data_IF_171498511248
#
_entry.id   IF_171498511248
#
_cell.length_a   1.000
_cell.length_b   1.000
_cell.length_c   1.000
_cell.angle_alpha   90.00
_cell.angle_beta   90.00
_cell.angle_gamma   90.00
#
_symmetry.space_group_name_H-M   'P 1'
#
loop_
_entity.id
_entity.type
_entity.pdbx_description
1 polymer ?
#
# COMPACT_ATOMS: atom_id res chain seq x y z
N UNK A 1 -12.58 15.28 -12.44
CA UNK A 1 -11.42 15.37 -13.55
C UNK A 1 -10.85 14.28 -14.23
N UNK A 2 -11.65 12.95 -14.25
CA UNK A 2 -11.49 11.69 -14.97
C UNK A 2 -10.13 11.44 -15.02
N UNK A 3 -8.65 11.82 -14.33
CA UNK A 3 -8.22 11.19 -13.63
C UNK A 3 -7.80 9.71 -13.69
N UNK A 4 -7.26 8.66 -14.53
CA UNK A 4 -6.69 7.44 -14.42
C UNK A 4 -5.44 7.30 -13.26
N UNK A 5 -6.09 6.74 -12.34
CA UNK A 5 -5.29 6.58 -11.21
C UNK A 5 -4.35 5.29 -12.00
N UNK A 6 -3.08 5.02 -11.50
CA UNK A 6 -2.81 3.61 -11.12
C UNK A 6 -3.96 2.49 -10.77
N UNK A 7 -3.45 1.34 -11.18
CA UNK A 7 -4.20 0.41 -10.18
C UNK A 7 -3.81 0.19 -8.92
N UNK A 8 -4.54 -0.67 -8.20
CA UNK A 8 -4.33 -1.03 -6.66
C UNK A 8 -3.34 -2.00 -6.90
N UNK A 9 -3.35 -3.34 -8.02
CA UNK A 9 -2.16 -4.05 -8.01
C UNK A 9 -1.02 -3.77 -8.22
N UNK A 10 -1.05 -2.50 -8.69
CA UNK A 10 0.64 -1.26 -8.43
C UNK A 10 0.74 -1.80 -7.38
N UNK A 11 -0.11 -1.51 -6.51
CA UNK A 11 0.90 -1.66 -4.72
C UNK A 11 0.52 -2.89 -4.10
N UNK A 12 -0.56 -3.90 -4.06
CA UNK A 12 -0.59 -4.75 -3.26
C UNK A 12 0.31 -6.35 -4.43
N UNK A 13 -0.01 -6.33 -5.14
CA UNK A 13 1.18 -7.31 -6.18
C UNK A 13 2.38 -7.81 -5.49
N UNK A 14 3.08 -6.29 -5.40
CA UNK A 14 4.59 -6.52 -4.81
C UNK A 14 4.45 -6.74 -3.55
N UNK A 15 3.84 -6.23 -2.63
CA UNK A 15 3.63 -6.70 -1.44
C UNK A 15 3.90 -8.04 -1.32
N UNK A 16 2.57 -8.52 -1.86
CA UNK A 16 2.14 -10.23 -1.92
C UNK A 16 3.18 -10.83 -1.68
N UNK A 17 4.24 -10.35 -2.99
CA UNK A 17 5.71 -11.44 -3.46
C UNK A 17 6.72 -10.61 -2.19
N UNK A 18 6.82 -9.77 -1.57
CA UNK A 18 7.56 -9.46 -0.05
C UNK A 18 7.31 -10.15 0.44
N UNK A 19 5.76 -10.26 1.45
CA UNK A 19 5.39 -10.94 2.38
C UNK A 19 6.05 -12.37 2.11
N UNK A 20 5.48 -12.99 1.16
CA UNK A 20 6.23 -14.45 0.85
C UNK A 20 7.86 -14.28 1.42
N UNK A 21 8.45 -13.83 0.71
CA UNK A 21 9.90 -13.65 0.87
C UNK A 21 10.23 -14.13 2.07
N UNK A 22 9.62 -12.77 3.01
CA UNK A 22 9.76 -12.87 4.48
C UNK A 22 9.39 -13.46 5.21
N UNK A 23 8.21 -14.32 4.69
CA UNK A 23 7.88 -15.41 5.41
C UNK A 23 9.22 -16.36 4.99
N UNK A 24 9.29 -16.72 3.96
CA UNK A 24 10.44 -18.09 3.64
C UNK A 24 11.99 -17.48 4.40
N UNK A 25 12.19 -16.22 4.49
CA UNK A 25 13.20 -16.21 4.74
C UNK A 25 13.60 -15.78 6.20
N UNK A 26 12.65 -15.52 7.08
CA UNK A 26 11.97 -15.03 8.29
C UNK A 26 12.88 -13.25 8.28
N UNK A 27 12.99 -13.16 7.77
CA UNK A 27 13.44 -11.71 7.65
C UNK A 27 12.45 -10.13 7.93
N UNK A 28 12.51 -9.28 8.70
CA UNK A 28 11.68 -8.27 9.14
C UNK A 28 10.90 -7.63 7.95
N UNK A 29 9.83 -6.90 7.64
CA UNK A 29 9.63 -6.59 6.65
C UNK A 29 8.83 -4.95 6.54
N UNK A 30 9.39 -4.02 6.18
CA UNK A 30 8.32 -2.80 6.16
C UNK A 30 7.71 -1.82 4.71
N UNK A 31 6.57 -1.98 5.20
CA UNK A 31 5.95 -1.57 3.73
C UNK A 31 5.53 0.10 4.13
N UNK A 32 6.14 0.23 2.89
CA UNK A 32 5.93 2.46 3.09
C UNK A 32 4.34 2.79 2.26
N UNK A 33 3.84 3.72 2.86
CA UNK A 33 2.70 4.59 1.83
C UNK A 33 2.03 3.61 1.62
N UNK A 34 1.31 2.86 2.30
CA UNK A 34 -0.14 2.13 1.49
C UNK A 34 -1.06 3.13 1.51
N UNK A 35 -1.83 2.88 0.04
CA UNK A 35 -2.89 3.42 -0.11
C UNK A 35 -4.15 2.76 0.13
N UNK A 36 -4.26 1.58 -0.45
CA UNK A 36 -4.85 0.62 -1.15
C UNK A 36 -5.45 -0.59 0.29
N UNK A 37 -6.80 -0.57 0.06
CA UNK A 37 -7.18 -1.96 1.17
C UNK A 37 -6.96 -2.82 0.79
N UNK A 38 -6.38 -3.53 -0.26
CA UNK A 38 -5.88 -4.53 -0.58
C UNK A 38 -4.52 -5.21 0.21
N UNK A 39 -4.23 -3.71 -0.18
CA UNK A 39 -2.46 -4.19 0.74
C UNK A 39 -2.48 -4.29 2.18
N UNK A 40 -3.59 -3.54 2.79
CA UNK A 40 -4.10 -3.66 4.19
C UNK A 40 -4.38 -4.76 4.69
N UNK A 41 -5.35 -5.40 3.89
CA UNK A 41 -5.58 -6.99 3.71
C UNK A 41 -5.08 -8.04 3.99
N UNK A 42 -3.55 -8.18 3.14
CA UNK A 42 -2.66 -8.92 2.91
C UNK A 42 -1.86 -8.76 4.01
N UNK A 43 -1.63 -7.60 4.72
CA UNK A 43 -0.42 -7.68 5.94
C UNK A 43 -0.91 -7.93 6.74
N UNK A 44 -2.41 -7.48 7.20
CA UNK A 44 -3.16 -8.65 7.67
C UNK A 44 -3.36 -10.07 8.14
N UNK A 45 -3.46 -10.51 7.34
CA UNK A 45 -3.18 -11.97 7.22
C UNK A 45 -1.93 -12.37 7.56
N UNK A 46 -1.03 -12.09 6.97
CA UNK A 46 0.28 -12.26 7.00
C UNK A 46 1.01 -12.07 8.53
N UNK A 47 0.70 -11.02 8.84
CA UNK A 47 0.82 -10.86 10.19
C UNK A 47 -0.16 -11.75 11.62
N UNK A 48 -1.32 -12.36 11.14
CA UNK A 48 -1.92 -13.21 11.75
C UNK A 48 -1.19 -14.70 11.42
N UNK A 49 -0.33 -15.07 10.40
CA UNK A 49 0.58 -15.73 10.19
C UNK A 49 1.54 -15.96 10.65
N UNK A 50 2.34 -15.24 11.44
CA UNK A 50 3.03 -14.50 12.47
C UNK A 50 4.21 -14.36 11.39
N UNK A 51 3.69 -13.75 10.29
CA UNK A 51 5.09 -12.68 9.68
C UNK A 51 5.52 -11.89 10.49
N UNK A 52 6.60 -11.64 10.70
CA UNK A 52 7.63 -10.02 11.07
C UNK A 52 7.41 -8.83 10.24
N UNK A 53 5.65 -8.50 9.85
CA UNK A 53 5.92 -7.71 8.80
C UNK A 53 5.16 -6.38 9.42
N UNK A 54 5.57 -4.92 9.50
CA UNK A 54 5.14 -3.63 9.72
C UNK A 54 4.74 -2.81 8.50
N UNK A 55 3.95 -1.59 8.58
CA UNK A 55 3.85 -0.71 7.26
C UNK A 55 3.24 0.42 8.06
N UNK A 56 3.30 1.41 7.13
CA UNK A 56 3.27 2.68 7.91
C UNK A 56 2.12 3.50 6.30
N UNK A 57 1.03 4.36 6.51
CA UNK A 57 0.29 4.97 5.35
C UNK A 57 1.12 6.76 5.56
N UNK A 58 1.22 7.51 4.87
CA UNK A 58 0.67 8.56 4.65
C UNK A 58 -0.35 9.69 5.25
N UNK A 59 -0.48 11.11 5.46
CA UNK A 59 -1.87 11.40 5.94
C UNK A 59 -2.96 11.44 4.90
N UNK A 60 -2.61 11.84 3.90
CA UNK A 60 -2.93 12.41 2.53
C UNK A 60 -3.85 11.39 2.16
N UNK A 61 -3.41 9.45 2.03
CA UNK A 61 -4.26 9.35 2.40
C UNK A 61 -5.42 8.03 3.05
N UNK A 62 -5.60 9.06 4.23
CA UNK A 62 -6.26 9.37 5.44
C UNK A 62 -7.85 10.30 4.84
N UNK A 63 -7.36 11.72 4.94
CA UNK A 63 -8.00 12.92 4.74
C UNK A 63 -8.32 13.52 3.10
N UNK A 64 -7.66 12.58 1.98
CA UNK A 64 -8.32 12.68 0.67
C UNK A 64 -8.44 11.67 0.02
N UNK A 65 -9.40 11.38 -1.14
CA UNK A 65 -9.73 10.54 -2.00
C UNK A 65 -9.43 10.95 -3.40
N UNK A 66 -9.98 10.47 -4.55
CA UNK A 66 -9.65 11.14 -6.19
C UNK A 66 -10.51 11.76 -6.10
N UNK A 67 -11.49 11.92 -5.55
CA UNK A 67 -13.06 12.76 -5.54
C UNK A 67 -12.18 14.34 -5.17
N UNK A 68 -11.31 14.39 -4.52
CA UNK A 68 -10.73 15.56 -4.18
C UNK A 68 -9.56 16.37 -5.33
N UNK A 69 -9.01 15.85 -6.35
CA UNK A 69 -8.21 15.19 -6.94
C UNK A 69 -8.57 17.04 -7.91
N UNK A 70 -7.55 17.75 -8.25
CA UNK A 70 -7.86 18.39 -9.14
C UNK A 70 -7.09 18.51 -10.31
N UNK A 71 -7.00 19.55 -11.36
CA UNK A 71 -5.61 19.73 -12.61
C UNK A 71 -5.02 20.64 -11.80
N UNK A 72 -4.07 20.30 -10.71
CA UNK A 72 -2.89 20.99 -10.21
C UNK A 72 -2.19 20.23 -10.09
N UNK A 73 -0.86 20.39 -10.30
CA UNK A 73 0.36 19.37 -9.90
C UNK A 73 0.43 18.74 -9.09
N UNK A 74 0.32 19.71 -7.59
CA UNK A 74 0.36 19.37 -5.88
C UNK A 74 -0.05 18.12 -5.69
N UNK A 75 -1.37 17.17 -6.40
CA UNK A 75 -1.61 15.58 -6.34
C UNK A 75 -0.80 14.62 -6.54
N UNK A 76 0.23 15.07 -7.31
CA UNK A 76 0.97 13.92 -8.05
C UNK A 76 1.63 13.55 -6.99
N UNK A 77 1.07 11.95 -6.79
CA UNK A 77 1.72 11.13 -5.59
C UNK A 77 2.39 9.45 -6.62
N UNK A 78 3.25 8.74 -5.69
CA UNK A 78 3.37 7.49 -5.67
C UNK A 78 3.15 6.48 -4.88
N UNK A 79 2.21 5.91 -4.53
CA UNK A 79 2.53 4.43 -3.39
C UNK A 79 2.83 3.77 -3.53
#
# INVERSE_FOLDING_TARGET
HGHRGICSESEWGPIARDLRLAEETGCAYHVCHISTRESVALIRKAKARGVDVTCETGPHYLVFSDEDLREDGRFKMNP
#
